data_IF_149002243268
#
_entry.id   IF_149002243268
#
_cell.length_a   1.000
_cell.length_b   1.000
_cell.length_c   1.000
_cell.angle_alpha   90.00
_cell.angle_beta   90.00
_cell.angle_gamma   90.00
#
_symmetry.space_group_name_H-M   'P 1'
#
loop_
_entity.id
_entity.type
_entity.pdbx_description
1 polymer ?
#
# COMPACT_ATOMS: atom_id res chain seq x y z
N UNK A 1 23.53 7.30 -6.20
CA UNK A 1 22.53 6.70 -5.99
C UNK A 1 22.16 6.34 -4.62
N UNK A 2 21.28 6.50 -4.20
CA UNK A 2 20.21 6.07 -2.35
C UNK A 2 20.78 5.26 -2.25
N UNK A 3 20.70 4.82 -0.87
CA UNK A 3 21.05 3.85 -0.02
C UNK A 3 19.90 3.43 -0.31
N UNK A 4 19.88 1.19 -0.30
CA UNK A 4 19.31 0.74 -0.86
C UNK A 4 18.53 0.11 0.35
N UNK A 5 17.38 0.07 0.73
CA UNK A 5 16.87 -0.66 1.86
C UNK A 5 16.11 -2.17 1.58
N UNK A 6 16.98 -2.66 2.51
CA UNK A 6 16.55 -4.49 2.47
C UNK A 6 15.58 -4.69 3.29
N UNK A 7 14.36 -5.99 3.54
CA UNK A 7 13.30 -5.72 4.18
C UNK A 7 13.46 -7.37 4.82
N UNK A 8 14.42 -7.70 5.41
CA UNK A 8 14.89 -9.17 6.04
C UNK A 8 15.08 -9.25 7.30
N UNK A 9 13.71 -8.75 8.00
CA UNK A 9 13.52 -9.39 8.87
C UNK A 9 12.70 -8.28 10.06
N UNK A 10 11.43 -8.73 9.47
CA UNK A 10 10.57 -8.34 10.83
C UNK A 10 9.06 -9.56 10.65
N UNK A 11 9.40 -10.26 12.01
CA UNK A 11 8.01 -11.09 12.10
C UNK A 11 6.62 -10.61 12.00
N UNK A 12 5.72 -11.64 11.44
CA UNK A 12 4.23 -11.15 11.75
C UNK A 12 3.69 -11.64 12.90
N UNK A 13 3.21 -10.83 13.63
CA UNK A 13 2.47 -10.68 14.57
C UNK A 13 0.92 -10.48 14.44
N UNK A 14 -0.32 -11.19 14.04
CA UNK A 14 -1.79 -10.41 14.02
C UNK A 14 -1.89 -10.00 14.96
N UNK A 15 -2.48 -8.56 15.74
CA UNK A 15 -3.36 -8.72 16.95
C UNK A 15 -4.40 -8.09 16.64
N UNK A 16 -6.00 -8.73 16.86
CA UNK A 16 -6.99 -8.43 16.61
C UNK A 16 -6.83 -7.48 17.93
N UNK A 17 -7.49 -6.03 17.86
CA UNK A 17 -7.66 -5.26 18.96
C UNK A 17 -6.18 -4.60 19.51
N UNK A 18 -5.29 -3.52 19.20
CA UNK A 18 -4.35 -2.98 19.36
C UNK A 18 -4.76 -2.11 20.68
N UNK A 19 -4.00 -2.95 21.70
CA UNK A 19 -4.56 -1.75 22.85
C UNK A 19 -3.98 -0.22 22.49
N UNK A 20 -4.40 0.61 23.68
CA UNK A 20 -4.25 1.59 23.49
C UNK A 20 -2.73 2.01 23.82
N UNK A 21 -2.00 1.32 24.09
CA UNK A 21 -0.72 1.31 24.81
C UNK A 21 0.14 1.12 23.42
N UNK A 22 -0.13 0.64 22.72
CA UNK A 22 0.34 -0.05 21.39
C UNK A 22 0.32 1.22 20.49
N UNK A 23 -1.19 1.48 20.33
CA UNK A 23 -1.32 2.68 19.68
C UNK A 23 -0.41 4.66 20.21
N UNK A 24 -0.56 4.27 21.33
CA UNK A 24 0.37 5.11 21.72
C UNK A 24 1.84 5.57 21.72
N UNK A 25 2.29 4.43 20.99
CA UNK A 25 3.77 4.04 20.68
C UNK A 25 3.82 4.20 19.28
N UNK A 26 3.21 3.82 18.69
CA UNK A 26 3.02 4.38 16.67
C UNK A 26 3.10 5.81 16.45
N UNK A 27 4.39 6.10 15.95
CA UNK A 27 4.45 7.42 15.33
C UNK A 27 4.46 7.28 13.65
N UNK A 28 3.82 7.65 12.65
CA UNK A 28 3.09 8.05 11.80
C UNK A 28 3.19 9.75 11.26
N UNK A 29 3.97 9.92 10.17
CA UNK A 29 4.00 11.27 9.44
C UNK A 29 3.41 10.96 7.98
N UNK A 30 2.44 12.00 7.53
CA UNK A 30 2.35 11.76 6.08
C UNK A 30 3.73 12.13 5.22
N UNK A 31 3.38 10.98 4.12
CA UNK A 31 4.56 11.41 3.05
C UNK A 31 3.50 12.43 2.03
N UNK A 32 3.72 13.29 2.10
CA UNK A 32 3.17 14.37 1.22
C UNK A 32 3.40 14.31 -0.56
N UNK A 33 4.45 14.02 -0.92
CA UNK A 33 5.18 13.79 -2.34
C UNK A 33 3.53 12.79 -3.42
N UNK A 34 3.41 11.82 -2.03
CA UNK A 34 3.10 11.07 -2.52
C UNK A 34 1.45 11.29 -2.56
N UNK A 35 1.13 11.85 -1.45
CA UNK A 35 -0.30 11.91 -1.06
C UNK A 35 -0.86 12.67 -2.34
N UNK A 36 -2.12 11.91 -3.00
CA UNK A 36 -2.78 12.52 -4.33
C UNK A 36 -1.98 12.36 -5.51
N UNK A 37 -0.89 12.12 -5.68
CA UNK A 37 -0.47 10.88 -6.60
C UNK A 37 -0.38 10.20 -7.13
N UNK A 38 -0.83 9.69 -9.03
CA UNK A 38 -1.07 8.76 -9.49
C UNK A 38 -0.09 8.13 -10.53
N UNK A 39 -0.11 6.93 -10.83
CA UNK A 39 0.09 6.00 -11.64
C UNK A 39 -0.61 5.23 -12.55
N UNK A 40 -0.18 4.88 -13.87
CA UNK A 40 -1.26 3.94 -14.28
C UNK A 40 -0.67 2.72 -14.51
N UNK A 41 -1.80 1.24 -14.11
CA UNK A 41 -1.60 0.32 -14.52
C UNK A 41 -1.98 -0.46 -15.33
N UNK A 42 -0.67 -1.20 -16.36
CA UNK A 42 -1.24 -1.61 -17.18
C UNK A 42 -1.40 -3.15 -17.62
N UNK A 43 -1.00 -3.75 -16.43
CA UNK A 43 -1.54 -5.12 -16.33
C UNK A 43 -1.05 -5.38 -14.88
N UNK A 44 -1.61 -6.33 -13.72
CA UNK A 44 -1.31 -6.81 -12.47
C UNK A 44 0.33 -6.92 -12.43
N UNK A 45 0.91 -7.97 -13.54
CA UNK A 45 1.97 -7.83 -13.18
C UNK A 45 3.20 -6.63 -13.04
N UNK A 46 2.64 -5.60 -13.90
CA UNK A 46 3.24 -4.31 -13.79
C UNK A 46 3.00 -3.39 -12.64
N UNK A 47 2.20 -3.29 -11.47
CA UNK A 47 2.43 -3.20 -10.64
C UNK A 47 3.38 -2.62 -9.56
N UNK A 48 4.22 -3.60 -9.60
CA UNK A 48 5.35 -2.96 -8.92
C UNK A 48 6.33 -2.35 -9.23
N UNK A 49 6.55 -2.30 -10.47
CA UNK A 49 7.16 -1.74 -11.48
C UNK A 49 6.64 -0.29 -11.69
N UNK A 50 5.36 0.08 -11.54
CA UNK A 50 4.89 1.59 -11.79
C UNK A 50 4.91 1.76 -10.26
N UNK A 51 4.74 1.34 -9.04
CA UNK A 51 4.76 1.58 -8.34
C UNK A 51 6.72 2.28 -7.20
N UNK A 52 7.24 1.34 -8.24
CA UNK A 52 9.04 1.63 -8.09
C UNK A 52 9.15 3.15 -8.65
N UNK A 53 9.03 3.13 -10.14
CA UNK A 53 9.18 4.52 -10.43
C UNK A 53 8.18 5.63 -10.12
N UNK A 54 6.90 5.44 -9.31
CA UNK A 54 6.26 6.84 -8.80
C UNK A 54 7.13 7.02 -7.36
N UNK A 55 7.70 5.77 -7.13
CA UNK A 55 8.71 6.10 -5.30
C UNK A 55 9.64 6.61 -5.94
N UNK A 56 10.52 6.40 -7.22
CA UNK A 56 11.80 7.28 -7.67
C UNK A 56 11.70 8.39 -7.93
N UNK A 57 10.11 8.51 -8.91
CA UNK A 57 9.97 10.24 -9.24
C UNK A 57 9.72 10.85 -8.02
N UNK A 58 9.12 10.47 -6.96
CA UNK A 58 8.59 11.35 -5.96
C UNK A 58 9.08 11.49 -4.86
N UNK A 59 10.05 10.68 -4.41
CA UNK A 59 11.51 10.54 -3.68
C UNK A 59 12.65 9.93 -3.98
N UNK A 60 12.80 11.25 -4.32
CA UNK A 60 14.46 11.11 -5.13
C UNK A 60 16.24 10.58 -4.04
N UNK A 61 16.41 9.28 -4.37
CA UNK A 61 17.82 9.59 -3.65
C UNK A 61 17.59 7.96 -3.08
N UNK A 62 16.77 7.62 -2.73
CA UNK A 62 16.24 5.82 -2.14
C UNK A 62 15.76 4.53 -3.23
N UNK A 63 16.97 4.36 -2.89
CA UNK A 63 16.77 2.53 -3.81
C UNK A 63 15.39 1.49 -3.69
N UNK A 64 14.05 1.52 -3.32
CA UNK A 64 12.90 1.15 -3.00
C UNK A 64 12.98 -0.32 -3.50
N UNK A 65 12.83 -0.97 -2.29
CA UNK A 65 12.73 -2.68 -2.88
C UNK A 65 11.24 -3.17 -2.42
N UNK A 66 10.57 -3.40 -3.47
CA UNK A 66 9.26 -3.55 -3.44
C UNK A 66 9.06 -4.65 -4.10
N UNK A 67 8.55 -5.59 -3.05
CA UNK A 67 8.25 -6.59 -3.30
C UNK A 67 6.95 -7.49 -3.18
N UNK A 68 5.98 -6.37 -3.07
CA UNK A 68 4.46 -7.28 -2.56
C UNK A 68 3.37 -7.37 -3.35
N UNK A 69 2.93 -8.58 -3.05
CA UNK A 69 2.25 -9.25 -4.35
C UNK A 69 1.01 -8.92 -4.37
N UNK A 70 0.29 -7.19 -5.21
CA UNK A 70 -1.10 -6.95 -5.35
C UNK A 70 -1.69 -7.34 -5.90
N UNK A 71 -1.35 -8.70 -6.65
CA UNK A 71 -2.49 -9.59 -7.55
C UNK A 71 -4.05 -9.56 -6.69
N UNK A 72 -4.46 -10.52 -5.91
CA UNK A 72 -5.66 -10.53 -5.22
C UNK A 72 -6.41 -9.80 -5.08
N UNK A 73 -5.27 -8.45 -4.12
CA UNK A 73 -5.86 -7.46 -3.69
C UNK A 73 -6.67 -6.46 -4.84
N UNK A 74 -5.60 -6.65 -5.71
CA UNK A 74 -5.58 -5.31 -6.91
C UNK A 74 -6.75 -5.96 -8.19
N UNK A 75 -6.87 -6.98 -8.03
CA UNK A 75 -8.15 -7.67 -8.91
C UNK A 75 -9.52 -7.97 -8.46
N UNK A 76 -9.19 -7.75 -7.44
CA UNK A 76 -10.93 -7.74 -5.72
C UNK A 76 -11.69 -6.65 -5.86
N UNK A 77 -10.12 -5.92 -5.28
CA UNK A 77 -10.43 -4.35 -4.53
C UNK A 77 -10.43 -2.85 -5.89
N UNK A 78 -9.42 -3.36 -6.54
CA UNK A 78 -8.40 -2.10 -7.42
C UNK A 78 -7.92 -1.57 -6.14
N UNK A 79 -7.08 -2.16 -5.21
CA UNK A 79 -6.64 -1.38 -4.25
C UNK A 79 -4.94 -1.84 -4.19
N UNK A 80 -3.76 -0.69 -4.23
CA UNK A 80 -2.57 -1.01 -3.86
C UNK A 80 -2.47 -0.58 -2.57
N UNK A 81 -2.00 -1.63 -1.49
CA UNK A 81 -1.82 -1.35 -0.24
C UNK A 81 -0.43 -2.03 -0.17
N UNK A 82 0.73 -1.82 0.77
CA UNK A 82 1.54 -2.27 0.90
C UNK A 82 2.40 -1.35 1.81
N UNK A 83 3.15 -1.93 2.56
CA UNK A 83 4.28 -1.62 3.28
C UNK A 83 5.97 -1.86 2.57
N UNK A 84 7.01 -0.66 2.97
CA UNK A 84 8.11 -0.96 2.28
C UNK A 84 9.11 -0.85 3.39
N UNK A 85 10.49 -1.38 3.46
CA UNK A 85 10.55 -0.46 4.39
C UNK A 85 11.57 0.88 4.06
N UNK A 86 11.95 2.04 4.89
CA UNK A 86 12.12 3.42 4.56
C UNK A 86 13.29 3.54 5.17
N UNK A 87 14.24 4.79 4.92
CA UNK A 87 15.25 5.34 5.90
C UNK A 87 14.60 5.29 7.49
N UNK A 88 15.54 5.28 8.19
CA UNK A 88 14.95 5.48 9.99
C UNK A 88 14.74 6.81 10.17
N UNK A 89 14.38 6.93 10.83
CA UNK A 89 13.93 8.13 11.49
C UNK A 89 15.18 9.11 11.75
N UNK A 90 15.56 10.15 10.89
CA UNK A 90 16.73 10.94 11.08
C UNK A 90 17.15 11.26 12.92
N UNK A 91 15.86 11.93 13.44
CA UNK A 91 16.38 12.39 14.71
C UNK A 91 16.39 11.67 15.85
N UNK A 92 15.64 10.27 15.72
CA UNK A 92 15.87 9.48 16.73
C UNK A 92 16.66 8.24 16.55
N UNK A 93 17.19 7.64 14.88
CA UNK A 93 17.67 6.80 14.54
C UNK A 93 16.51 5.66 14.69
N UNK A 94 14.89 5.82 14.87
CA UNK A 94 14.40 4.11 15.06
C UNK A 94 14.12 3.70 13.46
N UNK A 95 14.02 2.77 13.33
CA UNK A 95 13.41 2.56 11.91
C UNK A 95 12.34 2.42 11.48
N UNK A 96 12.01 2.62 10.29
CA UNK A 96 10.71 3.26 9.29
C UNK A 96 10.02 2.05 8.61
N UNK A 97 8.82 2.26 8.07
CA UNK A 97 8.21 1.73 7.14
C UNK A 97 7.59 2.88 6.10
N UNK A 98 7.40 2.98 5.20
CA UNK A 98 6.74 3.53 4.43
C UNK A 98 5.20 2.44 4.16
N UNK A 99 4.42 3.11 4.54
CA UNK A 99 2.95 2.28 4.37
C UNK A 99 2.00 3.23 2.92
N UNK A 100 1.88 2.51 2.26
CA UNK A 100 1.18 3.01 0.74
C UNK A 100 -0.23 2.29 0.86
N UNK A 101 -1.08 3.69 0.48
CA UNK A 101 -2.37 3.14 0.12
C UNK A 101 -3.22 3.56 -0.93
N UNK A 102 -3.15 3.34 -2.05
CA UNK A 102 -3.05 3.51 -3.67
C UNK A 102 -4.82 2.91 -4.10
N UNK A 103 -5.79 3.40 -4.79
CA UNK A 103 -6.96 3.30 -5.09
C UNK A 103 -7.48 3.50 -6.55
N UNK A 104 -7.36 2.57 -7.80
CA UNK A 104 -7.97 2.37 -8.78
C UNK A 104 -9.02 3.56 -8.99
N UNK A 105 -8.52 4.71 -9.97
CA UNK A 105 -9.98 5.22 -10.72
C UNK A 105 -10.89 4.69 -11.22
N UNK A 106 -11.51 3.57 -10.86
CA UNK A 106 -12.15 2.54 -12.05
C UNK A 106 -13.38 3.73 -12.31
N UNK A 107 -14.03 3.78 -13.64
CA UNK A 107 -15.15 4.11 -14.02
C UNK A 107 -16.39 3.22 -13.65
N UNK A 108 -17.03 3.72 -12.07
CA UNK A 108 -18.40 2.76 -11.95
C UNK A 108 -19.15 2.16 -13.23
N UNK A 109 -18.51 0.67 -12.98
CA UNK A 109 -19.49 0.44 -13.90
C UNK A 109 -20.75 -0.24 -13.16
N UNK A 110 -21.57 0.31 -13.38
CA UNK A 110 -23.09 0.24 -12.40
C UNK A 110 -23.56 -1.05 -12.75
N UNK A 111 -23.00 -2.12 -11.99
CA UNK A 111 -23.21 -3.58 -12.22
C UNK A 111 -23.63 -3.89 -10.18
N UNK A 112 -24.45 -4.65 -10.32
CA UNK A 112 -24.86 -4.99 -8.77
C UNK A 112 -24.20 -5.48 -8.34
N UNK A 113 -23.35 -4.73 -7.27
CA UNK A 113 -22.24 -5.12 -5.74
C UNK A 113 -23.23 -6.28 -5.33
N UNK A 114 -23.02 -7.98 -5.70
CA UNK A 114 -23.01 -8.62 -4.60
C UNK A 114 -22.12 -8.95 -3.47
N UNK A 115 -22.97 -9.16 -2.14
CA UNK A 115 -22.54 -9.23 -1.23
C UNK A 115 -21.23 -10.39 -0.69
N UNK A 116 -19.85 -9.87 0.09
CA UNK A 116 -19.09 -10.60 -0.18
C UNK A 116 -19.27 -12.09 0.76
N UNK A 117 -20.66 -12.19 1.16
CA UNK A 117 -21.06 -13.47 2.41
C UNK A 117 -21.62 -14.11 1.36
N UNK A 118 -21.69 -14.64 0.08
CA UNK A 118 -22.62 -15.84 -0.62
C UNK A 118 -21.22 -16.35 -1.14
N UNK A 119 -21.39 -17.81 -0.63
CA UNK A 119 -20.51 -18.93 -0.46
C UNK A 119 -21.36 -19.26 -1.64
N UNK A 120 -20.11 -19.30 -2.95
CA UNK A 120 -20.32 -20.50 -4.04
C UNK A 120 -20.01 -20.05 -5.46
N UNK A 121 -19.96 -20.89 -6.54
CA UNK A 121 -18.64 -21.61 -6.78
C UNK A 121 -17.73 -21.09 -8.00
N UNK A 122 -16.67 -22.30 -8.08
CA UNK A 122 -15.93 -21.75 -9.22
C UNK A 122 -16.96 -21.00 -10.63
N UNK A 123 -16.13 -19.85 -10.89
CA UNK A 123 -16.42 -18.86 -11.80
C UNK A 123 -17.52 -17.93 -11.48
N UNK A 124 -17.24 -17.01 -12.68
CA UNK A 124 -17.95 -15.51 -12.87
C UNK A 124 -18.34 -14.68 -11.26
N UNK A 125 -17.18 -13.51 -11.52
CA UNK A 125 -17.30 -12.47 -10.05
C UNK A 125 -15.87 -11.57 -9.95
N UNK A 126 -15.16 -11.65 -10.80
CA UNK A 126 -13.64 -10.82 -10.54
C UNK A 126 -14.50 -9.40 -11.46
N UNK A 127 -14.21 -8.46 -10.55
CA UNK A 127 -14.68 -7.14 -10.86
C UNK A 127 -13.50 -7.13 -12.00
N UNK A 128 -13.50 -7.08 -13.60
CA UNK A 128 -12.69 -7.29 -14.86
C UNK A 128 -12.20 -5.98 -14.31
N UNK A 129 -10.91 -5.51 -13.83
CA UNK A 129 -10.42 -4.35 -13.73
C UNK A 129 -9.69 -4.18 -15.67
N UNK A 130 -10.52 -3.18 -16.03
CA UNK A 130 -10.07 -2.92 -17.06
C UNK A 130 -8.40 -1.94 -17.27
N UNK A 131 -7.73 -2.45 -18.02
CA UNK A 131 -6.49 -1.97 -18.54
C UNK A 131 -6.53 -1.31 -19.42
N UNK A 132 -5.71 0.15 -19.50
CA UNK A 132 -5.24 0.63 -18.48
C UNK A 132 -5.79 1.38 -17.45
N UNK A 133 -5.07 1.10 -16.24
CA UNK A 133 -6.14 1.76 -14.86
C UNK A 133 -5.47 3.10 -14.23
N UNK A 134 -5.63 3.72 -14.03
CA UNK A 134 -4.93 4.68 -13.34
C UNK A 134 -5.22 4.47 -11.58
N UNK A 135 -4.21 4.60 -10.50
CA UNK A 135 -3.98 4.16 -9.58
C UNK A 135 -3.80 6.11 -9.01
N UNK A 136 -4.75 6.19 -7.55
CA UNK A 136 -4.07 7.46 -7.17
C UNK A 136 -4.01 7.21 -5.65
N UNK A 137 -2.76 7.58 -5.38
CA UNK A 137 -2.32 7.40 -3.63
C UNK A 137 -3.11 8.23 -2.96
N UNK A 138 -4.24 7.66 -2.09
CA UNK A 138 -5.35 8.07 -1.36
C UNK A 138 -4.18 8.58 0.04
N UNK A 139 -2.96 7.79 0.82
CA UNK A 139 -2.62 7.74 1.80
C UNK A 139 -0.98 7.37 1.36
N UNK A 140 -0.23 7.55 2.21
CA UNK A 140 1.20 7.47 2.43
C UNK A 140 1.76 7.95 3.74
N UNK A 141 2.50 7.00 4.37
CA UNK A 141 3.04 7.44 5.77
C UNK A 141 4.53 6.57 5.70
N UNK A 142 5.12 7.85 6.94
CA UNK A 142 6.39 6.75 7.16
C UNK A 142 5.89 6.97 8.64
N UNK A 143 6.04 5.54 8.87
CA UNK A 143 5.90 5.21 10.81
C UNK A 143 6.80 4.50 11.25
N UNK A 144 6.92 4.52 12.13
CA UNK A 144 8.11 3.73 13.28
C UNK A 144 7.85 2.50 13.65
N UNK A 145 6.68 1.77 12.79
CA UNK A 145 6.41 0.33 12.91
C UNK A 145 6.85 -0.70 11.56
N UNK A 146 6.98 -1.61 11.59
CA UNK A 146 7.15 -2.35 10.39
C UNK A 146 6.07 -3.53 10.41
N UNK A 147 4.51 -3.16 10.93
CA UNK A 147 3.64 -3.68 10.96
C UNK A 147 2.65 -3.48 8.97
N UNK A 148 2.87 -4.42 8.51
CA UNK A 148 1.73 -4.68 7.24
C UNK A 148 0.49 -5.18 8.22
N UNK A 149 -0.20 -3.99 7.39
CA UNK A 149 -1.94 -4.21 8.35
C UNK A 149 -2.18 -3.35 9.02
N UNK A 150 -1.64 -2.38 10.44
CA UNK A 150 -2.22 -1.43 10.89
C UNK A 150 -2.63 -0.76 10.12
N UNK A 151 -3.63 -0.72 9.69
CA UNK A 151 -4.29 0.32 9.22
C UNK A 151 -3.84 1.83 10.20
N UNK A 152 -2.83 2.27 9.83
CA UNK A 152 -2.66 3.93 10.57
C UNK A 152 -4.03 4.56 10.52
N UNK A 153 -5.02 4.95 11.38
CA UNK A 153 -6.10 5.52 11.54
C UNK A 153 -6.11 6.16 10.61
N UNK A 154 -6.55 6.19 9.24
CA UNK A 154 -7.08 7.15 8.32
C UNK A 154 -7.88 7.93 9.08
N UNK A 155 -7.63 9.19 9.71
CA UNK A 155 -8.24 10.38 10.12
C UNK A 155 -9.40 10.63 9.14
N UNK A 156 -10.85 9.84 8.56
CA UNK A 156 -11.87 10.66 7.68
C UNK A 156 -12.42 10.92 8.30
#
# INVERSE_FOLDING_TARGET
MGPRIDARETDSEKLEEASEELLSRIAAWPVLPLVGASFEVKSVDHIADAVRELLGSKLPGIDWWVHEDWRGPFEKYGIVHGSMPAPPNPATGEPMALELYGKAEVPRISGPMRSPFESRPRGEGQAAVRYPVRVVIRAATYANITFPGFGVPFYM
#
